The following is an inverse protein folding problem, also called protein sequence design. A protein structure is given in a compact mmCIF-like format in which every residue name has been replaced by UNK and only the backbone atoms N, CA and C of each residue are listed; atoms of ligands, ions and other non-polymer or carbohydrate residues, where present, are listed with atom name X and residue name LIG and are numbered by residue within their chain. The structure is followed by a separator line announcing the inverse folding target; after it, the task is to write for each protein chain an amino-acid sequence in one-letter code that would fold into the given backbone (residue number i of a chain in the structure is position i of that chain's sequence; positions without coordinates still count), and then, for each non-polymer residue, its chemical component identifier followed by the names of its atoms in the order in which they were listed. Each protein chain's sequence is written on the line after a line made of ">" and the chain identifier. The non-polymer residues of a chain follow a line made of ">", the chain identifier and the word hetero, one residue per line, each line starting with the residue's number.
data_IF_707402377193
#
_entry.id   IF_707402377193
#
_cell.length_a   1.000
_cell.length_b   1.000
_cell.length_c   1.000
_cell.angle_alpha   90.00
_cell.angle_beta   90.00
_cell.angle_gamma   90.00
#
_symmetry.space_group_name_H-M   'P 1'
#
loop_
_entity.id
_entity.type
_entity.pdbx_description
1 polymer ?
#
# COMPACT_ATOMS: atom_id res chain seq x y z
N UNK A 1 17.13 62.65 -9.77
CA UNK A 1 17.35 62.84 -10.87
C UNK A 1 17.54 61.31 -11.75
N UNK A 2 17.89 61.86 -12.96
CA UNK A 2 18.69 60.70 -14.09
C UNK A 2 20.47 60.55 -13.64
N UNK A 3 21.30 59.78 -13.89
CA UNK A 3 21.05 58.92 -15.39
C UNK A 3 21.80 57.91 -14.59
N UNK A 4 21.28 56.22 -15.82
CA UNK A 4 22.08 54.86 -15.77
C UNK A 4 23.48 55.73 -16.20
N UNK A 5 24.60 54.47 -15.34
CA UNK A 5 25.57 53.97 -16.13
C UNK A 5 25.35 51.90 -16.12
N UNK A 6 25.33 51.42 -17.04
CA UNK A 6 25.48 49.96 -17.46
C UNK A 6 26.96 49.43 -17.53
N UNK A 7 27.64 48.60 -16.95
CA UNK A 7 28.51 47.97 -17.72
C UNK A 7 28.71 46.45 -16.82
N UNK A 8 28.80 45.32 -17.76
CA UNK A 8 29.13 43.97 -17.83
C UNK A 8 30.12 43.13 -17.89
N UNK A 9 30.55 42.77 -16.55
CA UNK A 9 31.36 41.18 -16.91
C UNK A 9 31.76 40.66 -15.78
N UNK A 10 31.69 39.19 -16.39
CA UNK A 10 31.93 38.14 -15.53
C UNK A 10 31.47 37.58 -13.81
N UNK A 11 31.59 36.72 -13.37
CA UNK A 11 31.57 36.25 -12.31
C UNK A 11 32.86 35.66 -11.56
N UNK A 12 33.02 35.79 -9.91
CA UNK A 12 33.09 34.82 -9.24
C UNK A 12 33.39 35.20 -7.66
N UNK A 13 32.87 34.97 -6.80
CA UNK A 13 33.41 34.80 -5.60
C UNK A 13 31.79 34.11 -4.51
N UNK A 14 32.06 33.08 -3.55
CA UNK A 14 32.71 33.00 -2.40
C UNK A 14 31.60 33.06 -1.27
N UNK A 15 31.67 32.15 -0.13
CA UNK A 15 31.45 32.57 0.99
C UNK A 15 30.52 32.60 2.17
N UNK A 16 29.93 32.04 2.30
CA UNK A 16 30.07 31.62 4.32
C UNK A 16 28.84 31.71 5.06
N UNK A 17 28.67 31.13 6.50
CA UNK A 17 27.81 32.04 7.37
C UNK A 17 26.22 31.03 7.10
N UNK A 18 25.64 29.69 7.94
CA UNK A 18 26.06 29.52 9.43
C UNK A 18 24.59 30.25 10.24
N UNK A 19 23.94 29.26 10.61
CA UNK A 19 23.68 29.23 11.89
C UNK A 19 22.34 27.88 12.43
N UNK A 20 22.78 27.27 13.89
CA UNK A 20 22.48 26.07 14.22
C UNK A 20 20.24 26.35 14.48
N UNK A 21 19.87 25.73 14.36
CA UNK A 21 19.44 24.77 15.81
C UNK A 21 18.12 23.40 15.13
N UNK A 22 18.03 22.35 16.70
CA UNK A 22 17.02 21.59 16.88
C UNK A 22 17.18 20.06 15.74
N UNK A 23 16.54 18.92 16.53
CA UNK A 23 16.95 17.88 16.41
C UNK A 23 15.32 17.24 16.22
N UNK A 24 15.22 16.15 16.76
CA UNK A 24 15.18 14.84 15.73
C UNK A 24 14.00 14.61 15.50
N UNK A 25 13.49 13.83 14.41
CA UNK A 25 12.28 12.41 14.97
C UNK A 25 12.83 10.92 13.35
N UNK A 26 12.12 9.96 13.75
CA UNK A 26 12.11 9.07 13.20
C UNK A 26 11.55 8.78 12.64
N UNK A 27 11.50 7.35 11.15
CA UNK A 27 10.46 7.06 10.79
C UNK A 27 11.08 5.25 10.57
N UNK A 28 10.37 4.53 10.35
CA UNK A 28 10.13 2.65 10.16
C UNK A 28 10.07 2.50 8.98
N UNK A 29 10.13 1.58 8.17
CA UNK A 29 9.48 0.83 7.25
C UNK A 29 8.32 0.61 6.90
N UNK A 30 8.02 0.61 5.63
CA UNK A 30 6.71 0.04 5.54
C UNK A 30 6.60 -0.95 4.05
N UNK A 31 6.22 -2.20 4.14
CA UNK A 31 6.50 -3.40 2.88
C UNK A 31 5.11 -3.17 2.27
N UNK A 32 5.17 -2.94 0.74
CA UNK A 32 4.10 -2.45 -0.43
C UNK A 32 4.74 -3.91 -1.48
N UNK A 33 3.34 -4.12 -2.47
CA UNK A 33 3.90 -4.94 -3.49
C UNK A 33 2.32 -4.51 -4.29
N UNK A 34 3.24 -4.86 -5.92
CA UNK A 34 2.33 -4.75 -6.92
C UNK A 34 2.90 -5.48 -7.86
N UNK A 35 2.26 -6.47 -8.75
CA UNK A 35 2.75 -7.00 -9.84
C UNK A 35 1.61 -6.98 -10.87
N UNK A 36 1.97 -7.13 -12.37
CA UNK A 36 1.12 -7.81 -13.43
C UNK A 36 1.38 -8.67 -14.49
N UNK A 37 0.37 -9.24 -14.47
CA UNK A 37 0.96 -10.30 -15.90
C UNK A 37 0.21 -9.61 -17.48
N UNK A 38 1.20 -10.45 -18.42
CA UNK A 38 1.03 -9.50 -19.49
C UNK A 38 0.54 -10.59 -20.97
N UNK A 39 0.39 -10.39 -22.16
CA UNK A 39 -0.08 -11.52 -23.13
C UNK A 39 1.08 -10.63 -24.45
N UNK A 40 1.56 -11.76 -25.42
CA UNK A 40 2.64 -11.90 -26.31
C UNK A 40 2.26 -11.08 -27.14
N UNK A 41 3.42 -10.48 -27.88
CA UNK A 41 4.08 -10.92 -29.10
C UNK A 41 5.39 -10.18 -29.51
N UNK A 42 6.21 -11.28 -30.24
CA UNK A 42 7.38 -10.92 -31.14
C UNK A 42 8.89 -10.41 -30.38
N UNK A 43 9.88 -10.64 -30.68
CA UNK A 43 11.26 -9.99 -30.10
C UNK A 43 11.68 -9.22 -31.67
N UNK A 44 12.62 -8.76 -31.05
CA UNK A 44 13.82 -8.05 -32.19
C UNK A 44 14.99 -7.55 -31.02
N UNK A 45 15.96 -7.65 -31.98
CA UNK A 45 17.65 -7.51 -31.05
C UNK A 45 17.72 -6.19 -30.41
N UNK A 46 18.42 -6.28 -29.76
CA UNK A 46 19.34 -5.05 -28.44
C UNK A 46 20.26 -4.47 -29.19
N UNK A 47 20.90 -3.10 -28.45
CA UNK A 47 21.77 -2.21 -28.77
C UNK A 47 21.80 -1.24 -27.60
N UNK A 48 22.85 -1.30 -27.14
CA UNK A 48 23.39 -0.50 -25.98
C UNK A 48 22.40 0.51 -25.02
N UNK A 49 22.22 0.04 -23.57
CA UNK A 49 21.77 1.08 -22.63
C UNK A 49 23.18 2.17 -22.08
N UNK A 50 22.75 3.53 -22.39
CA UNK A 50 23.55 4.32 -21.12
C UNK A 50 22.81 4.48 -19.83
N UNK A 51 23.75 4.43 -18.56
CA UNK A 51 23.52 3.95 -17.70
C UNK A 51 22.23 5.01 -16.76
N UNK A 52 21.42 4.97 -16.38
CA UNK A 52 20.04 5.59 -15.96
C UNK A 52 20.40 6.15 -14.41
N UNK A 53 20.86 7.09 -14.70
CA UNK A 53 21.07 8.52 -13.19
C UNK A 53 19.57 8.35 -12.62
N UNK A 54 18.97 8.23 -11.75
CA UNK A 54 17.84 8.48 -11.08
C UNK A 54 17.97 9.70 -10.63
N UNK A 55 16.63 10.48 -10.88
CA UNK A 55 16.61 12.09 -10.58
C UNK A 55 15.97 12.07 -9.06
N UNK A 56 16.44 13.15 -8.70
CA UNK A 56 15.79 13.72 -7.46
C UNK A 56 13.96 14.40 -7.95
N UNK A 57 13.02 14.14 -7.26
CA UNK A 57 11.69 14.75 -7.32
C UNK A 57 11.70 16.06 -7.93
N UNK A 58 11.25 16.44 -9.62
CA UNK A 58 11.02 17.63 -10.12
C UNK A 58 9.64 18.01 -9.99
N UNK A 59 9.72 19.22 -10.13
CA UNK A 59 8.11 20.10 -10.01
C UNK A 59 8.82 20.78 -11.39
N UNK A 60 7.74 20.46 -12.63
CA UNK A 60 7.95 21.42 -13.83
C UNK A 60 6.73 21.33 -14.88
N UNK A 61 6.54 22.22 -15.36
CA UNK A 61 5.07 22.35 -16.09
C UNK A 61 5.20 21.52 -17.28
N UNK A 62 4.34 20.88 -17.90
CA UNK A 62 4.34 19.71 -18.81
C UNK A 62 4.70 20.23 -20.47
N UNK A 63 4.10 21.63 -20.79
CA UNK A 63 4.39 22.67 -21.64
C UNK A 63 5.66 23.14 -22.09
N UNK A 64 6.44 22.69 -21.11
CA UNK A 64 7.89 23.40 -21.46
C UNK A 64 9.04 22.35 -21.81
N UNK A 65 8.53 20.88 -22.10
CA UNK A 65 9.23 20.39 -22.84
C UNK A 65 9.73 20.30 -24.11
N UNK A 66 11.02 20.23 -24.69
CA UNK A 66 10.84 20.04 -25.86
C UNK A 66 10.60 19.01 -26.35
N UNK A 67 10.52 18.65 -27.66
CA UNK A 67 9.77 17.63 -28.48
C UNK A 67 10.95 16.17 -27.92
N UNK A 68 11.83 16.91 -28.55
CA UNK A 68 12.90 15.26 -28.35
C UNK A 68 13.10 15.05 -26.98
N UNK A 69 12.56 15.36 -25.96
CA UNK A 69 12.73 15.13 -24.48
C UNK A 69 11.86 14.44 -24.04
N UNK A 70 10.38 13.89 -25.12
CA UNK A 70 9.49 13.31 -24.97
C UNK A 70 10.16 11.75 -25.10
N UNK A 71 10.65 10.78 -23.81
CA UNK A 71 11.41 9.84 -24.04
C UNK A 71 11.09 8.44 -25.16
N UNK A 72 12.28 7.79 -25.90
CA UNK A 72 12.27 6.77 -26.60
C UNK A 72 13.76 6.03 -26.34
N UNK A 73 13.74 4.61 -26.68
CA UNK A 73 14.31 3.29 -25.89
C UNK A 73 15.17 2.66 -26.75
N UNK A 74 16.25 1.59 -25.68
CA UNK A 74 16.24 0.61 -26.33
C UNK A 74 18.02 0.15 -25.12
N UNK A 75 18.80 -1.20 -25.28
CA UNK A 75 19.37 -1.79 -24.31
C UNK A 75 20.55 -2.48 -24.66
N UNK A 76 22.10 -2.87 -24.50
CA UNK A 76 22.72 -2.49 -23.00
C UNK A 76 24.48 -2.80 -23.07
N UNK A 77 25.08 -2.88 -24.15
CA UNK A 77 26.20 -3.62 -23.93
C UNK A 77 27.83 -3.12 -23.66
N UNK A 78 28.40 -2.13 -23.70
CA UNK A 78 29.63 -1.43 -24.19
C UNK A 78 30.47 -0.84 -23.31
N UNK A 79 30.31 0.03 -22.00
CA UNK A 79 31.40 0.94 -20.45
C UNK A 79 32.22 0.18 -20.32
N UNK A 80 33.28 0.88 -20.25
CA UNK A 80 34.69 0.41 -19.43
C UNK A 80 34.63 0.62 -17.80
N UNK A 81 35.14 -0.24 -17.11
CA UNK A 81 35.53 -0.22 -15.29
C UNK A 81 36.16 1.22 -14.84
N UNK A 82 35.27 1.55 -13.79
CA UNK A 82 35.66 3.28 -13.12
C UNK A 82 37.07 2.97 -12.44
N UNK A 83 37.84 4.17 -12.03
CA UNK A 83 38.69 3.85 -11.17
C UNK A 83 38.38 4.78 -9.64
N UNK A 84 38.91 4.47 -8.90
CA UNK A 84 38.72 4.73 -7.28
C UNK A 84 39.80 6.14 -7.13
N UNK A 85 39.91 7.12 -5.99
CA UNK A 85 40.39 7.82 -5.61
C UNK A 85 39.66 8.11 -4.21
N UNK A 86 40.15 8.14 -3.35
CA UNK A 86 40.40 8.04 -1.92
C UNK A 86 40.51 9.53 -1.38
N UNK A 87 39.42 9.87 -0.69
CA UNK A 87 39.90 11.38 0.72
C UNK A 87 39.39 10.94 1.85
N UNK A 88 40.10 11.32 2.99
CA UNK A 88 40.53 11.01 4.28
C UNK A 88 40.05 11.34 5.21
N UNK A 89 38.99 11.59 6.09
CA UNK A 89 37.74 12.28 6.58
C UNK A 89 37.88 11.50 8.20
N UNK A 90 38.13 12.04 9.39
CA UNK A 90 38.06 11.51 10.75
C UNK A 90 36.57 12.22 10.99
N UNK A 91 36.13 11.03 11.60
CA UNK A 91 35.19 11.05 12.99
C UNK A 91 33.74 11.12 11.88
N UNK A 92 33.71 10.13 11.42
CA UNK A 92 31.74 9.78 11.19
C UNK A 92 31.34 8.40 11.46
N UNK A 93 30.66 7.86 12.24
CA UNK A 93 30.62 6.06 11.95
C UNK A 93 30.39 5.59 10.66
N UNK A 94 30.78 4.48 10.98
CA UNK A 94 30.49 3.32 9.32
C UNK A 94 30.43 1.78 10.08
N UNK A 95 29.05 1.43 9.62
CA UNK A 95 28.58 0.18 10.07
C UNK A 95 29.49 -1.08 9.24
N UNK A 96 28.96 -2.21 9.53
CA UNK A 96 29.74 -3.73 9.36
C UNK A 96 29.92 -3.51 7.59
N UNK A 97 31.84 -4.08 7.82
CA UNK A 97 32.40 -4.40 6.73
C UNK A 97 31.87 -5.90 5.97
N UNK A 98 31.96 -6.08 4.90
CA UNK A 98 31.72 -7.54 3.91
C UNK A 98 32.75 -7.37 3.55
N UNK A 99 33.45 -8.79 3.97
CA UNK A 99 35.04 -8.92 3.17
C UNK A 99 34.57 -10.49 2.17
N UNK A 100 35.15 -10.19 0.85
CA UNK A 100 35.31 -11.20 -0.05
C UNK A 100 36.64 -11.73 -0.60
N UNK A 101 36.77 -13.17 -0.03
CA UNK A 101 37.87 -13.96 -0.47
C UNK A 101 37.31 -14.28 -2.10
N UNK A 102 38.07 -13.44 -2.67
CA UNK A 102 37.95 -13.71 -4.53
C UNK A 102 39.18 -14.59 -5.24
N UNK A 103 39.36 -15.76 -4.31
CA UNK A 103 40.35 -16.82 -4.66
C UNK A 103 39.19 -17.97 -4.50
N UNK A 104 38.57 -18.10 -3.28
CA UNK A 104 37.30 -19.30 -3.10
C UNK A 104 35.49 -18.91 -3.38
N UNK A 105 35.06 -17.42 -3.45
CA UNK A 105 33.73 -17.53 -3.74
C UNK A 105 32.63 -17.48 -2.60
N UNK A 106 33.55 -17.23 -1.62
CA UNK A 106 32.45 -17.13 0.19
C UNK A 106 33.06 -16.04 0.00
N UNK A 107 31.71 -15.44 0.58
CA UNK A 107 31.66 -14.34 1.10
C UNK A 107 31.86 -14.01 2.70
N UNK A 108 32.15 -13.53 3.93
CA UNK A 108 31.92 -13.52 5.07
C UNK A 108 31.70 -12.26 5.57
N UNK A 109 30.66 -11.88 6.33
CA UNK A 109 30.18 -10.74 7.39
C UNK A 109 31.54 -10.48 7.88
N UNK A 110 31.93 -9.19 8.66
CA UNK A 110 32.87 -8.93 9.96
C UNK A 110 31.93 -8.61 10.13
N UNK A 111 31.32 -9.28 11.29
CA UNK A 111 30.04 -8.37 12.55
C UNK A 111 30.97 -7.04 13.20
N UNK A 112 30.69 -6.50 13.34
CA UNK A 112 31.57 -4.76 13.70
C UNK A 112 30.01 -3.88 14.51
N UNK A 113 29.63 -4.37 15.68
CA UNK A 113 28.86 -3.22 16.99
C UNK A 113 27.92 -2.44 15.84
N UNK A 114 26.48 -3.18 16.27
CA UNK A 114 25.47 -2.58 16.66
C UNK A 114 25.34 -1.59 15.47
N UNK A 115 24.63 -1.77 14.61
CA UNK A 115 23.12 -1.01 13.67
C UNK A 115 22.42 -1.73 12.62
N UNK A 116 21.64 -2.20 12.57
CA UNK A 116 20.98 -3.51 11.19
C UNK A 116 20.20 -2.72 10.54
N UNK A 117 20.82 -1.61 9.91
CA UNK A 117 20.46 -1.68 8.59
C UNK A 117 20.57 -2.41 7.12
N UNK A 118 19.59 -3.23 7.16
CA UNK A 118 20.04 -4.44 5.82
C UNK A 118 18.98 -3.54 4.54
N UNK A 119 20.00 -3.52 3.58
CA UNK A 119 19.63 -3.10 2.66
C UNK A 119 19.69 -4.32 1.77
N UNK A 120 18.48 -4.07 0.90
CA UNK A 120 17.55 -5.86 0.15
C UNK A 120 18.80 -5.11 -1.14
N UNK A 121 19.87 -6.54 -1.40
CA UNK A 121 20.45 -6.27 -2.48
C UNK A 121 19.93 -7.52 -3.21
N UNK A 122 18.84 -6.66 -4.69
CA UNK A 122 18.56 -7.63 -5.60
C UNK A 122 19.70 -7.53 -6.83
N UNK A 123 20.21 -9.08 -6.74
CA UNK A 123 21.48 -9.11 -8.11
C UNK A 123 21.00 -8.56 -9.29
N UNK A 124 19.57 -8.95 -9.73
CA UNK A 124 19.47 -8.68 -10.87
C UNK A 124 18.48 -7.32 -11.34
N UNK A 125 18.27 -6.72 -10.33
CA UNK A 125 17.56 -5.28 -10.46
C UNK A 125 18.12 -4.08 -10.03
N UNK A 126 19.28 -3.77 -9.48
CA UNK A 126 20.07 -2.82 -9.03
C UNK A 126 19.68 -2.06 -7.68
N UNK A 127 19.69 -1.10 -7.70
CA UNK A 127 19.88 0.00 -6.76
C UNK A 127 18.80 0.71 -6.40
N UNK A 128 17.29 0.21 -5.44
CA UNK A 128 16.30 1.02 -5.51
C UNK A 128 15.50 0.98 -3.93
N UNK A 129 14.71 1.88 -3.78
CA UNK A 129 14.28 2.13 -2.22
C UNK A 129 13.28 0.92 -2.04
N UNK A 130 13.04 0.24 -2.44
CA UNK A 130 12.19 -0.99 -3.09
C UNK A 130 12.57 -2.52 -3.15
N UNK A 131 12.22 -3.35 -2.04
CA UNK A 131 12.54 -4.41 -2.46
C UNK A 131 10.84 -5.05 -3.18
N UNK A 132 11.28 -6.39 -4.35
CA UNK A 132 10.18 -6.96 -5.01
C UNK A 132 10.39 -8.32 -5.14
N UNK A 133 9.29 -8.45 -4.42
CA UNK A 133 8.85 -10.70 -4.62
C UNK A 133 7.61 -10.65 -5.73
N UNK A 134 7.84 -11.23 -6.75
CA UNK A 134 7.24 -11.48 -7.06
C UNK A 134 6.67 -13.37 -7.46
N UNK A 135 6.27 -14.50 -8.81
CA UNK A 135 6.01 -15.55 -8.87
C UNK A 135 7.46 -16.07 -8.81
N UNK A 136 8.64 -15.33 -8.82
CA UNK A 136 9.95 -16.16 -9.53
C UNK A 136 10.46 -16.15 -7.92
N UNK A 137 10.13 -15.16 -7.03
CA UNK A 137 10.40 -15.72 -5.10
C UNK A 137 9.94 -16.28 -4.31
N UNK A 138 8.62 -17.01 -5.23
CA UNK A 138 7.43 -18.32 -4.46
C UNK A 138 6.14 -17.32 -3.96
N UNK A 139 5.80 -16.34 -4.56
CA UNK A 139 4.72 -15.41 -4.74
C UNK A 139 3.63 -16.47 -5.21
N UNK A 140 2.07 -17.22 -5.22
CA UNK A 140 1.49 -18.35 -5.89
C UNK A 140 1.18 -17.25 -7.16
N UNK A 141 0.73 -16.28 -6.74
CA UNK A 141 0.44 -15.17 -7.71
C UNK A 141 0.34 -13.53 -8.13
N UNK A 142 1.01 -13.12 -9.35
CA UNK A 142 1.36 -11.43 -8.96
C UNK A 142 0.01 -10.38 -8.57
N UNK A 143 -1.16 -11.35 -8.86
CA UNK A 143 -2.25 -10.28 -8.50
C UNK A 143 -2.68 -10.55 -7.47
N UNK A 144 -1.94 -9.95 -6.20
CA UNK A 144 -2.76 -9.33 -5.23
C UNK A 144 -3.99 -8.39 -4.77
N UNK A 145 -4.92 -8.99 -4.40
CA UNK A 145 -6.14 -7.80 -3.90
C UNK A 145 -6.05 -7.19 -2.49
N UNK A 146 -4.91 -8.28 -1.48
CA UNK A 146 -5.16 -7.75 0.04
C UNK A 146 -3.56 -8.69 0.56
N UNK A 147 -3.18 -7.95 1.56
CA UNK A 147 -1.69 -7.69 2.69
C UNK A 147 -2.26 -7.81 3.74
N UNK A 148 -1.73 -8.87 4.41
CA UNK A 148 -1.80 -8.79 6.25
C UNK A 148 -0.37 -9.39 6.96
N UNK A 149 -0.23 -8.25 8.31
CA UNK A 149 0.63 -8.50 8.89
C UNK A 149 0.43 -9.43 9.93
N UNK A 150 0.32 -10.88 10.45
CA UNK A 150 -0.17 -11.45 11.71
C UNK A 150 0.56 -11.31 12.72
N UNK A 151 0.34 -11.30 13.95
CA UNK A 151 0.78 -11.30 15.17
C UNK A 151 2.23 -11.84 15.26
N UNK A 152 2.63 -12.90 14.89
CA UNK A 152 3.72 -13.35 14.88
C UNK A 152 4.84 -12.72 13.63
N UNK A 153 4.65 -11.75 13.07
CA UNK A 153 5.65 -11.20 12.10
C UNK A 153 5.33 -11.57 10.89
N UNK A 154 4.66 -12.49 10.07
CA UNK A 154 4.82 -13.24 9.25
C UNK A 154 3.73 -12.29 8.00
N UNK A 155 4.11 -12.13 7.01
CA UNK A 155 3.29 -11.59 5.85
C UNK A 155 2.44 -12.17 5.04
N UNK A 156 0.96 -12.15 5.19
CA UNK A 156 0.16 -12.95 4.18
C UNK A 156 -0.18 -12.07 3.16
N UNK A 157 -0.40 -12.51 2.07
CA UNK A 157 -0.95 -11.86 0.66
C UNK A 157 -2.09 -13.18 -0.11
N UNK A 158 -3.38 -12.73 0.08
CA UNK A 158 -4.70 -12.85 -0.74
C UNK A 158 -4.86 -12.63 -2.25
N UNK A 159 -4.93 -13.54 -3.09
CA UNK A 159 -4.47 -13.65 -4.42
C UNK A 159 -6.02 -13.60 -5.23
N UNK A 160 -5.89 -13.44 -6.28
CA UNK A 160 -6.51 -13.16 -7.71
C UNK A 160 -6.82 -14.75 -8.47
N UNK A 161 -6.87 -16.01 -7.48
CA UNK A 161 -6.79 -17.48 -8.31
C UNK A 161 -6.23 -18.26 -7.41
N UNK A 162 -5.01 -17.88 -6.73
CA UNK A 162 -3.80 -18.83 -6.19
C UNK A 162 -4.01 -18.62 -5.09
N UNK A 163 -4.93 -18.92 -3.90
CA UNK A 163 -4.94 -18.91 -2.85
C UNK A 163 -4.20 -17.62 -1.88
N UNK A 164 -3.83 -18.11 -1.17
CA UNK A 164 -3.17 -17.66 -0.26
C UNK A 164 -1.37 -17.83 -0.07
N UNK A 165 -1.07 -16.72 0.21
CA UNK A 165 0.86 -16.66 0.33
C UNK A 165 1.03 -16.29 1.50
N UNK A 166 1.84 -17.36 2.48
CA UNK A 166 2.52 -16.80 3.78
C UNK A 166 3.52 -16.50 3.52
N UNK A 167 4.34 -15.56 4.00
CA UNK A 167 5.75 -15.27 3.63
C UNK A 167 6.44 -15.05 5.41
N UNK A 168 7.40 -16.11 5.77
CA UNK A 168 7.53 -15.96 7.32
C UNK A 168 9.12 -15.11 7.75
N UNK A 169 9.52 -14.46 6.35
CA UNK A 169 10.97 -13.39 6.34
C UNK A 169 12.02 -14.65 5.30
N UNK A 170 11.56 -15.66 5.53
CA UNK A 170 12.60 -16.32 4.39
C UNK A 170 12.13 -17.34 3.34
N UNK A 171 10.83 -18.24 3.63
CA UNK A 171 9.75 -18.40 2.21
C UNK A 171 9.11 -18.30 2.43
N UNK A 172 8.34 -18.60 1.43
CA UNK A 172 6.76 -18.41 0.63
C UNK A 172 6.04 -19.88 1.22
N UNK A 173 4.77 -19.98 1.54
CA UNK A 173 4.05 -21.40 1.68
C UNK A 173 2.84 -20.78 1.48
N UNK A 174 2.03 -21.43 -0.03
CA UNK A 174 0.69 -21.16 -0.10
C UNK A 174 -0.11 -22.48 0.19
N UNK A 175 -1.38 -21.88 0.92
CA UNK A 175 -2.91 -22.37 1.47
C UNK A 175 -3.63 -22.08 -0.19
N UNK A 176 -4.51 -23.30 -0.79
CA UNK A 176 -5.32 -23.48 -1.49
C UNK A 176 -6.28 -23.65 -1.06
N UNK A 177 -7.66 -24.44 -1.95
CA UNK A 177 -8.65 -25.18 -1.88
C UNK A 177 -8.50 -26.38 -1.62
N UNK A 178 -7.12 -27.24 -2.19
CA UNK A 178 -6.52 -28.40 -1.77
C UNK A 178 -6.08 -28.63 -0.30
N UNK A 179 -6.02 -27.60 0.23
CA UNK A 179 -5.93 -27.08 1.69
C UNK A 179 -6.46 -27.16 2.37
N UNK A 180 -8.27 -26.91 2.19
CA UNK A 180 -9.32 -26.70 2.59
C UNK A 180 -9.96 -25.32 2.41
N UNK A 181 -9.18 -24.00 1.90
CA UNK A 181 -9.42 -23.10 1.55
C UNK A 181 -10.59 -22.56 0.62
N UNK A 182 -11.70 -22.00 1.47
CA UNK A 182 -12.89 -21.92 0.81
C UNK A 182 -13.15 -21.74 -0.96
N UNK A 183 -11.87 -20.73 -1.55
CA UNK A 183 -11.92 -20.57 -2.51
C UNK A 183 -10.00 -20.07 -2.87
N UNK A 184 -9.90 -20.03 -4.17
CA UNK A 184 -8.29 -19.25 -4.05
C UNK A 184 -8.37 -17.99 -4.96
N UNK A 185 -9.67 -17.37 -4.66
CA UNK A 185 -9.56 -16.14 -4.95
C UNK A 185 -10.40 -15.39 -3.67
N UNK A 186 -9.20 -14.73 -3.26
CA UNK A 186 -9.44 -13.75 -1.64
C UNK A 186 -9.02 -12.30 -1.64
N UNK A 187 -10.29 -11.99 -1.17
CA UNK A 187 -10.22 -10.56 -1.42
C UNK A 187 -9.95 -10.05 0.35
N UNK A 188 -9.75 -10.38 1.40
CA UNK A 188 -9.13 -9.77 2.07
C UNK A 188 -8.97 -10.71 3.21
N UNK A 189 -8.26 -10.04 4.51
CA UNK A 189 -7.37 -11.32 5.53
C UNK A 189 -7.83 -10.21 6.45
N UNK A 190 -7.81 -10.87 7.86
CA UNK A 190 -7.41 -10.59 9.25
C UNK A 190 -7.47 -11.36 9.96
N UNK A 191 -6.83 -11.15 11.17
CA UNK A 191 -6.51 -12.14 12.66
C UNK A 191 -7.39 -11.73 13.74
N UNK A 192 -8.48 -12.51 14.33
CA UNK A 192 -9.01 -12.58 15.70
C UNK A 192 -8.21 -12.47 16.40
N UNK A 193 -8.48 -11.70 18.19
CA UNK A 193 -7.56 -11.86 19.09
C UNK A 193 -7.42 -13.41 19.71
N UNK A 194 -7.41 -14.72 19.74
CA UNK A 194 -7.30 -16.13 19.99
C UNK A 194 -5.87 -15.93 18.97
N UNK A 195 -6.12 -15.42 17.85
CA UNK A 195 -4.73 -15.65 16.65
C UNK A 195 -5.32 -16.18 15.22
N UNK A 196 -6.80 -16.97 15.47
CA UNK A 196 -7.06 -17.49 13.94
C UNK A 196 -7.13 -16.55 12.97
N UNK A 197 -7.02 -16.93 12.09
CA UNK A 197 -6.71 -15.46 10.48
C UNK A 197 -7.74 -16.56 9.74
N UNK A 198 -8.69 -15.48 8.94
CA UNK A 198 -9.70 -14.95 8.50
C UNK A 198 -9.84 -14.47 7.00
N UNK A 199 -10.25 -15.78 6.31
CA UNK A 199 -10.20 -14.94 4.50
C UNK A 199 -11.35 -14.95 3.91
N UNK A 200 -11.73 -13.80 3.74
CA UNK A 200 -12.81 -13.43 3.29
C UNK A 200 -12.71 -14.04 1.48
N UNK A 201 -13.64 -14.62 1.01
CA UNK A 201 -13.46 -15.38 -0.44
C UNK A 201 -14.40 -14.93 -1.50
N UNK A 202 -14.19 -15.59 -2.53
CA UNK A 202 -15.27 -15.02 -3.91
C UNK A 202 -16.12 -16.04 -4.16
N UNK A 203 -17.14 -16.01 -3.74
CA UNK A 203 -18.68 -17.10 -3.78
C UNK A 203 -18.64 -18.16 -2.86
N UNK A 204 -17.55 -18.28 -1.99
CA UNK A 204 -17.54 -19.87 -0.90
C UNK A 204 -17.45 -19.40 0.47
N UNK A 205 -17.77 -18.22 0.58
CA UNK A 205 -17.88 -17.04 2.15
C UNK A 205 -16.60 -17.16 2.62
N UNK A 206 -16.33 -17.46 3.80
CA UNK A 206 -15.42 -17.54 4.82
C UNK A 206 -14.76 -18.43 5.13
N UNK A 207 -13.65 -18.27 5.04
CA UNK A 207 -12.33 -19.68 5.78
C UNK A 207 -11.64 -19.52 6.96
N UNK A 208 -11.80 -19.70 8.18
CA UNK A 208 -10.99 -19.52 9.45
C UNK A 208 -9.67 -20.57 9.62
N UNK A 209 -8.86 -20.17 9.65
CA UNK A 209 -7.22 -20.78 9.71
C UNK A 209 -7.13 -20.97 11.37
N UNK A 210 -6.57 -21.92 12.35
CA UNK A 210 -6.24 -21.86 13.31
C UNK A 210 -5.05 -22.10 14.05
N UNK A 211 -4.32 -22.36 12.63
CA UNK A 211 -2.55 -23.17 12.63
C UNK A 211 -2.20 -24.19 11.98
N UNK A 212 -3.54 -24.66 12.22
CA UNK A 212 -3.50 -26.34 11.49
C UNK A 212 -4.24 -26.32 10.46
N UNK A 213 -5.38 -26.23 10.71
CA UNK A 213 -6.85 -26.77 10.07
C UNK A 213 -7.74 -24.89 9.25
N UNK A 214 -8.78 -25.57 8.08
CA UNK A 214 -9.38 -24.31 8.27
C UNK A 214 -10.76 -24.87 7.91
N UNK A 215 -11.69 -24.15 9.27
CA UNK A 215 -13.56 -24.33 9.13
C UNK A 215 -13.50 -23.46 8.36
N UNK A 216 -14.35 -23.90 7.07
CA UNK A 216 -15.65 -22.79 6.57
C UNK A 216 -16.71 -22.53 6.45
N UNK A 217 -16.97 -21.02 6.89
CA UNK A 217 -18.38 -20.88 6.61
C UNK A 217 -18.96 -19.98 5.64
N UNK A 218 -20.48 -20.18 5.04
CA UNK A 218 -21.27 -19.73 4.07
C UNK A 218 -22.65 -19.47 4.50
N UNK A 219 -23.04 -19.02 2.89
CA UNK A 219 -24.78 -19.25 3.20
C UNK A 219 -25.87 -20.04 4.04
N UNK A 220 -24.89 -21.31 4.42
CA UNK A 220 -25.69 -22.68 5.10
C UNK A 220 -25.69 -22.39 6.20
N UNK A 221 -24.39 -21.87 7.19
CA UNK A 221 -24.04 -21.38 8.28
C UNK A 221 -24.49 -20.28 9.05
N UNK A 222 -25.29 -19.56 8.34
CA UNK A 222 -25.77 -17.86 8.51
C UNK A 222 -25.50 -16.80 7.80
N UNK A 223 -24.41 -16.49 7.03
CA UNK A 223 -23.78 -15.75 6.14
C UNK A 223 -25.06 -15.29 4.92
N UNK A 224 -24.86 -14.00 4.93
CA UNK A 224 -25.88 -13.02 3.97
C UNK A 224 -25.82 -13.35 2.55
N UNK A 225 -24.65 -13.75 2.11
CA UNK A 225 -23.94 -13.18 0.52
C UNK A 225 -22.28 -14.67 1.07
N UNK A 226 -21.93 -15.17 0.07
CA UNK A 226 -20.54 -16.12 -0.01
C UNK A 226 -19.80 -15.11 -0.91
N UNK A 227 -20.07 -13.83 -1.13
CA UNK A 227 -18.81 -12.80 -1.25
C UNK A 227 -18.31 -12.30 -0.55
N UNK A 228 -16.76 -12.37 -0.02
CA UNK A 228 -16.83 -11.61 1.27
C UNK A 228 -15.43 -10.44 1.73
N UNK A 229 -15.94 -9.32 1.11
CA UNK A 229 -15.14 -8.01 0.77
C UNK A 229 -14.36 -7.59 1.99
N UNK A 230 -14.90 -8.17 3.13
CA UNK A 230 -13.45 -7.31 4.28
C UNK A 230 -14.27 -8.00 5.22
N UNK A 231 -13.37 -7.79 6.22
CA UNK A 231 -13.85 -8.52 7.62
C UNK A 231 -13.13 -7.84 8.69
N UNK A 232 -13.45 -7.29 9.47
CA UNK A 232 -12.58 -6.58 10.98
C UNK A 232 -13.38 -7.12 12.31
N UNK A 233 -12.48 -7.42 13.15
CA UNK A 233 -12.97 -7.50 14.48
C UNK A 233 -13.12 -5.88 15.51
N UNK A 234 -14.13 -5.94 15.94
CA UNK A 234 -14.74 -5.17 16.96
C UNK A 234 -13.94 -5.02 18.10
N UNK A 235 -14.08 -4.17 19.12
CA UNK A 235 -13.43 -3.62 20.31
C UNK A 235 -13.91 -5.05 21.34
N UNK A 236 -15.03 -5.45 21.07
CA UNK A 236 -15.72 -6.17 22.02
C UNK A 236 -15.66 -8.11 21.53
N UNK A 237 -14.73 -8.59 20.57
CA UNK A 237 -14.37 -9.17 20.27
C UNK A 237 -15.20 -10.21 19.39
N UNK A 238 -15.93 -9.63 18.39
CA UNK A 238 -16.88 -10.10 17.60
C UNK A 238 -16.62 -9.87 16.25
N UNK A 239 -16.31 -10.73 15.20
CA UNK A 239 -15.90 -10.14 13.68
C UNK A 239 -17.11 -9.51 12.85
N UNK A 240 -16.81 -8.63 11.68
CA UNK A 240 -17.78 -7.64 10.99
C UNK A 240 -17.69 -8.81 9.75
N UNK A 241 -18.52 -8.47 8.56
CA UNK A 241 -18.41 -9.24 7.59
C UNK A 241 -18.94 -8.24 6.80
N UNK A 242 -18.41 -7.64 5.52
CA UNK A 242 -19.17 -6.70 4.67
C UNK A 242 -19.09 -7.80 3.04
N UNK A 243 -19.84 -7.96 2.82
CA UNK A 243 -20.31 -8.95 1.18
C UNK A 243 -21.14 -8.13 0.23
N UNK A 244 -21.22 -8.70 -0.64
CA UNK A 244 -21.44 -7.90 -2.17
C UNK A 244 -23.28 -8.00 -2.38
N UNK A 245 -23.74 -8.61 -1.61
CA UNK A 245 -25.25 -8.80 -2.02
C UNK A 245 -25.93 -8.90 -0.45
N UNK A 246 -25.47 -9.49 0.64
CA UNK A 246 -26.11 -9.79 1.81
C UNK A 246 -26.03 -8.93 2.57
N UNK A 247 -25.75 -7.48 2.57
CA UNK A 247 -25.21 -6.66 3.84
C UNK A 247 -23.57 -7.14 4.65
N UNK A 248 -23.93 -6.28 5.81
CA UNK A 248 -23.44 -6.90 6.66
C UNK A 248 -23.54 -7.83 7.59
N UNK A 249 -22.63 -8.77 7.99
CA UNK A 249 -22.88 -9.86 9.16
C UNK A 249 -22.07 -9.45 10.06
N UNK A 250 -22.11 -10.30 11.59
CA UNK A 250 -21.86 -9.75 12.70
C UNK A 250 -21.76 -11.35 13.79
N UNK A 251 -20.51 -11.97 13.76
CA UNK A 251 -20.20 -13.34 14.53
C UNK A 251 -19.70 -13.07 15.90
N UNK A 252 -20.38 -13.74 16.64
CA UNK A 252 -20.05 -13.58 18.24
C UNK A 252 -19.80 -15.18 18.77
N UNK A 253 -18.88 -15.96 18.20
CA UNK A 253 -18.05 -16.89 18.40
C UNK A 253 -19.54 -18.29 18.45
N UNK A 254 -20.62 -18.10 17.73
CA UNK A 254 -21.40 -19.05 17.68
C UNK A 254 -22.59 -18.82 17.09
N UNK A 255 -23.27 -17.23 16.88
CA UNK A 255 -24.08 -17.40 15.46
C UNK A 255 -23.76 -16.30 14.67
N UNK A 256 -24.33 -15.94 13.27
CA UNK A 256 -24.30 -14.97 12.40
C UNK A 256 -25.58 -13.81 13.12
N UNK A 257 -25.39 -12.81 12.76
CA UNK A 257 -26.65 -11.81 12.48
C UNK A 257 -26.29 -10.80 11.46
N UNK A 258 -27.39 -10.55 10.84
CA UNK A 258 -27.13 -9.97 9.45
C UNK A 258 -27.76 -8.77 9.56
N UNK A 259 -27.49 -7.60 8.58
CA UNK A 259 -27.88 -6.43 8.55
C UNK A 259 -28.14 -5.82 7.14
N UNK A 260 -29.15 -4.89 6.57
CA UNK A 260 -29.47 -5.03 5.19
C UNK A 260 -30.24 -3.61 4.95
N UNK A 261 -30.14 -3.41 3.45
CA UNK A 261 -31.44 -2.18 3.50
C UNK A 261 -32.69 -2.01 4.19
N UNK A 262 -33.20 -3.21 4.60
CA UNK A 262 -34.62 -3.62 5.18
C UNK A 262 -34.15 -3.08 6.67
N UNK A 263 -32.47 -3.00 7.27
CA UNK A 263 -32.19 -3.00 8.95
C UNK A 263 -32.28 -1.45 8.87
N UNK A 264 -31.32 -0.52 7.61
CA UNK A 264 -31.16 0.95 6.86
C UNK A 264 -29.94 1.22 6.57
N UNK A 265 -29.66 0.02 6.34
CA UNK A 265 -28.18 -0.05 5.61
C UNK A 265 -28.24 0.90 4.16
N UNK A 266 -27.26 1.49 3.63
CA UNK A 266 -27.77 2.25 2.20
C UNK A 266 -27.78 1.87 1.13
N UNK A 267 -26.77 0.46 1.35
CA UNK A 267 -26.48 -0.41 -0.30
C UNK A 267 -26.03 -1.70 0.77
N UNK A 268 -26.62 -2.97 0.31
CA UNK A 268 -25.87 -4.29 0.31
C UNK A 268 -24.47 -4.88 0.12
N UNK A 269 -23.91 -4.21 -1.05
CA UNK A 269 -22.73 -4.00 -1.20
C UNK A 269 -21.68 -3.62 -0.68
N UNK A 270 -20.94 -3.89 0.64
CA UNK A 270 -20.17 -3.50 1.09
C UNK A 270 -19.15 -3.87 0.65
N UNK A 271 -18.43 -3.02 0.73
CA UNK A 271 -16.76 -3.31 0.41
C UNK A 271 -15.80 -2.95 1.57
N UNK A 272 -16.48 -2.54 2.39
CA UNK A 272 -14.94 -2.04 3.64
C UNK A 272 -15.88 -1.29 4.97
N UNK A 273 -15.35 -1.66 6.08
CA UNK A 273 -15.73 -1.95 7.15
C UNK A 273 -14.82 -1.17 8.78
N UNK A 274 -14.87 -0.45 9.32
CA UNK A 274 -13.95 0.27 10.61
C UNK A 274 -14.99 0.60 11.28
N UNK A 275 -14.22 0.34 12.64
CA UNK A 275 -15.06 0.79 14.08
C UNK A 275 -14.14 2.27 14.14
N UNK A 276 -14.83 3.45 14.46
CA UNK A 276 -14.31 4.33 14.82
C UNK A 276 -13.27 4.53 16.31
N UNK A 277 -12.92 5.68 16.87
CA UNK A 277 -12.47 5.91 18.01
C UNK A 277 -13.22 6.29 18.78
N UNK A 278 -14.60 6.19 18.63
CA UNK A 278 -15.59 6.11 19.72
C UNK A 278 -16.83 5.10 19.62
N UNK A 279 -16.67 4.34 18.52
CA UNK A 279 -17.32 2.89 18.74
C UNK A 279 -18.19 2.79 17.62
N UNK A 280 -18.44 4.07 16.74
CA UNK A 280 -18.98 3.75 15.84
C UNK A 280 -18.75 3.23 14.48
N UNK A 281 -19.56 2.31 13.79
CA UNK A 281 -19.28 1.36 12.77
C UNK A 281 -19.30 2.25 11.17
N UNK A 282 -18.57 2.32 10.55
CA UNK A 282 -18.41 2.65 9.26
C UNK A 282 -18.32 2.05 7.66
N UNK A 283 -20.10 1.48 7.48
CA UNK A 283 -19.37 0.78 6.08
C UNK A 283 -19.50 1.49 4.61
N UNK A 284 -18.47 1.41 3.90
CA UNK A 284 -18.33 1.95 2.76
C UNK A 284 -18.98 0.79 1.64
N UNK A 285 -20.30 1.47 0.55
CA UNK A 285 -20.75 0.76 -0.20
C UNK A 285 -20.17 0.73 -1.66
N UNK A 286 -20.75 -0.23 -2.62
CA UNK A 286 -20.37 -0.30 -4.11
C UNK A 286 -22.06 0.56 -4.55
N UNK A 287 -22.25 1.67 -4.13
CA UNK A 287 -22.80 2.76 -4.60
C UNK A 287 -24.40 3.58 -3.82
N UNK A 288 -24.39 3.29 -2.87
CA UNK A 288 -25.09 3.69 -1.49
C UNK A 288 -24.69 4.88 -0.62
N UNK A 289 -23.20 5.59 -1.01
CA UNK A 289 -22.56 5.92 -0.41
C UNK A 289 -21.96 5.36 1.22
N UNK A 290 -21.93 6.21 2.12
CA UNK A 290 -21.23 5.30 4.00
C UNK A 290 -22.80 5.01 4.68
N UNK A 291 -22.63 4.22 4.93
CA UNK A 291 -23.68 3.75 6.40
C UNK A 291 -22.63 4.17 7.36
N UNK A 292 -23.39 4.65 8.73
CA UNK A 292 -22.57 4.70 9.79
C UNK A 292 -23.74 4.55 11.23
N UNK A 293 -23.07 2.99 11.88
CA UNK A 293 -23.95 2.75 12.83
C UNK A 293 -23.77 2.89 14.18
N UNK A 294 -24.68 3.34 15.30
CA UNK A 294 -24.31 4.22 16.17
C UNK A 294 -24.83 2.95 17.51
N UNK A 295 -24.40 1.83 17.51
CA UNK A 295 -25.18 0.58 18.10
C UNK A 295 -26.33 0.55 18.09
N UNK A 296 -27.71 1.37 17.25
CA UNK A 296 -29.01 1.49 17.86
C UNK A 296 -29.44 1.38 16.25
N UNK A 297 -29.00 2.38 15.29
CA UNK A 297 -29.34 2.68 14.06
C UNK A 297 -28.56 3.01 13.09
N UNK A 298 -28.69 2.84 11.67
CA UNK A 298 -27.83 3.46 10.13
C UNK A 298 -27.87 5.33 10.36
N UNK A 299 -27.17 5.79 10.26
CA UNK A 299 -27.11 7.64 9.13
C UNK A 299 -26.52 6.83 8.44
N UNK A 300 -27.08 7.36 7.23
CA UNK A 300 -26.63 7.04 5.64
C UNK A 300 -25.87 9.08 4.83
N UNK A 301 -24.97 8.50 4.35
CA UNK A 301 -24.38 9.60 3.79
C UNK A 301 -23.55 8.89 2.03
N UNK A 302 -24.16 10.84 1.44
CA UNK A 302 -24.30 10.27 -0.11
C UNK A 302 -23.52 12.02 -0.41
N UNK A 303 -23.14 11.78 -2.01
CA UNK A 303 -23.09 12.87 -2.79
C UNK A 303 -24.26 14.23 -2.08
N UNK A 304 -25.16 13.98 -2.02
CA UNK A 304 -25.90 14.89 -1.18
C UNK A 304 -25.69 15.59 0.03
N UNK A 305 -24.96 14.81 0.95
CA UNK A 305 -25.00 15.17 2.11
C UNK A 305 -23.04 15.58 2.14
N UNK A 306 -22.74 15.39 1.35
CA UNK A 306 -21.06 16.22 0.84
C UNK A 306 -20.00 15.04 0.26
N UNK A 307 -20.39 13.37 0.20
CA UNK A 307 -19.03 12.60 -0.17
C UNK A 307 -19.38 13.05 -1.32
N UNK A 308 -17.49 12.82 -1.99
CA UNK A 308 -17.31 12.87 -3.47
C UNK A 308 -17.90 12.33 -4.17
N UNK A 309 -17.97 10.86 -3.65
CA UNK A 309 -18.78 9.64 -4.97
C UNK A 309 -18.89 8.73 -4.04
N UNK A 310 -20.51 8.25 -4.70
CA UNK A 310 -21.04 7.13 -3.76
C UNK A 310 -20.96 5.71 -4.28
N UNK A 311 -19.79 5.35 -4.78
CA UNK A 311 -18.57 3.65 -4.19
C UNK A 311 -17.54 4.08 -3.55
N UNK A 312 -17.71 3.48 -2.04
CA UNK A 312 -16.75 3.59 -1.58
C UNK A 312 -16.21 2.38 -1.41
N UNK A 313 -14.94 2.65 -1.34
CA UNK A 313 -13.71 1.65 -1.30
C UNK A 313 -13.37 0.97 -0.06
N UNK A 314 -12.51 2.30 0.46
CA UNK A 314 -11.45 2.05 1.17
C UNK A 314 -12.14 3.40 2.22
N UNK A 315 -11.65 3.14 4.02
CA UNK A 315 -11.95 3.91 5.01
C UNK A 315 -10.52 3.63 5.74
N UNK A 316 -10.94 4.42 6.82
CA UNK A 316 -9.70 4.83 8.06
C UNK A 316 -9.63 6.21 8.65
N UNK A 317 -9.08 6.19 10.00
CA UNK A 317 -9.48 7.23 10.86
C UNK A 317 -8.05 7.58 11.13
N UNK A 318 -7.61 9.01 11.01
CA UNK A 318 -6.79 9.49 11.20
C UNK A 318 -6.69 9.80 12.64
N UNK A 319 -5.33 10.32 13.45
CA UNK A 319 -4.94 10.37 14.72
C UNK A 319 -5.31 11.27 15.18
N UNK A 320 -6.48 12.44 14.77
CA UNK A 320 -7.22 13.42 15.14
C UNK A 320 -8.85 12.97 15.15
N UNK A 321 -9.04 11.75 14.48
CA UNK A 321 -10.46 11.08 14.42
C UNK A 321 -11.10 12.02 13.73
N UNK A 322 -10.50 12.17 12.65
CA UNK A 322 -11.51 12.13 11.54
C UNK A 322 -11.20 10.95 10.56
N UNK A 323 -12.37 10.62 9.91
CA UNK A 323 -12.70 9.50 8.95
C UNK A 323 -12.46 10.00 7.15
N UNK A 324 -11.68 9.42 6.38
CA UNK A 324 -11.53 9.34 5.78
C UNK A 324 -11.95 7.99 4.34
N UNK A 325 -12.37 8.36 3.20
CA UNK A 325 -13.46 7.60 2.32
C UNK A 325 -12.73 7.26 0.91
N UNK A 326 -11.90 6.02 0.99
CA UNK A 326 -11.58 6.20 -0.64
C UNK A 326 -12.98 6.24 -1.52
N UNK A 327 -12.63 6.56 -2.60
CA UNK A 327 -14.42 6.55 -3.92
C UNK A 327 -13.64 6.17 -5.08
N UNK A 328 -14.71 5.36 -6.03
CA UNK A 328 -14.11 4.76 -7.35
C UNK A 328 -14.06 6.32 -8.06
N UNK A 329 -13.04 6.77 -8.58
CA UNK A 329 -13.46 7.42 -10.22
C UNK A 329 -13.00 8.86 -9.53
N UNK A 330 -12.64 9.21 -8.16
CA UNK A 330 -12.92 10.80 -7.56
C UNK A 330 -12.12 10.81 -6.82
N UNK A 331 -11.42 10.22 -6.09
CA UNK A 331 -10.69 10.44 -4.99
C UNK A 331 -10.86 10.25 -3.99
N UNK A 332 -11.23 11.22 -2.81
CA UNK A 332 -11.18 11.28 -1.17
C UNK A 332 -12.18 12.23 -0.79
N UNK A 333 -12.49 11.76 0.49
CA UNK A 333 -13.75 12.82 1.32
C UNK A 333 -13.09 13.01 2.86
N UNK A 334 -12.63 13.71 3.45
CA UNK A 334 -12.46 13.88 4.78
C UNK A 334 -13.81 14.30 5.61
N UNK A 335 -13.94 13.14 6.92
CA UNK A 335 -15.14 13.81 7.56
C UNK A 335 -14.70 14.22 8.60
N UNK A 336 -15.26 15.44 9.20
CA UNK A 336 -14.50 15.64 10.60
C UNK A 336 -15.92 17.02 11.14
N UNK A 337 -16.50 16.79 12.09
CA UNK A 337 -17.43 17.27 12.71
C UNK A 337 -18.54 17.69 12.00
N UNK A 338 -19.17 16.34 11.23
CA UNK A 338 -20.10 16.04 10.40
C UNK A 338 -20.19 16.94 9.15
N UNK A 339 -19.26 17.49 8.83
CA UNK A 339 -18.70 17.84 7.19
C UNK A 339 -17.70 17.32 6.79
N UNK A 340 -18.06 17.08 5.41
CA UNK A 340 -16.94 16.44 4.29
C UNK A 340 -15.97 17.48 3.65
N UNK A 341 -15.17 17.09 3.11
CA UNK A 341 -14.30 18.18 3.10
C UNK A 341 -13.59 17.19 1.81
N UNK A 342 -13.54 17.23 0.90
CA UNK A 342 -13.03 16.61 -0.50
C UNK A 342 -11.70 16.95 -1.48
N UNK A 343 -11.30 16.13 -1.34
CA UNK A 343 -9.51 15.86 -2.33
C UNK A 343 -9.85 14.95 -3.71
N UNK A 344 -9.81 15.90 -4.40
CA UNK A 344 -9.15 15.05 -5.82
C UNK A 344 -7.53 14.48 -5.90
N UNK A 345 -7.61 13.07 -6.59
CA UNK A 345 -6.31 12.64 -6.36
C UNK A 345 -5.19 13.77 -7.14
N UNK A 346 -3.94 13.68 -6.46
CA UNK A 346 -3.26 15.09 -7.15
C UNK A 346 -2.25 14.33 -8.13
N UNK A 347 -2.76 15.24 -9.53
CA UNK A 347 -1.83 14.50 -10.61
C UNK A 347 -2.49 14.54 -12.20
N UNK A 348 -2.06 14.00 -13.20
CA UNK A 348 -3.09 14.36 -14.35
C UNK A 348 -4.35 13.00 -14.58
N UNK A 349 -4.12 12.32 -13.64
CA UNK A 349 -5.71 11.13 -13.69
C UNK A 349 -6.39 12.25 -12.23
N UNK A 350 -7.09 13.35 -12.33
CA UNK A 350 -7.78 13.39 -11.26
C UNK A 350 -9.09 12.68 -10.58
N UNK A 351 -9.10 12.10 -11.73
CA UNK A 351 -10.65 10.93 -11.35
C UNK A 351 -10.16 9.55 -11.26
N UNK A 352 -8.69 9.28 -10.82
CA UNK A 352 -8.37 7.81 -10.18
C UNK A 352 -9.38 7.43 -9.14
N UNK A 353 -9.36 6.09 -8.93
CA UNK A 353 -9.74 4.99 -7.76
C UNK A 353 -9.07 5.35 -6.52
N UNK A 354 -9.70 5.47 -5.45
CA UNK A 354 -8.45 4.76 -3.73
C UNK A 354 -8.93 3.68 -3.31
N UNK A 355 -8.14 2.91 -3.59
CA UNK A 355 -8.39 1.22 -3.51
C UNK A 355 -8.34 0.84 -2.20
N UNK A 356 -7.31 1.54 -1.52
CA UNK A 356 -7.19 1.32 0.22
C UNK A 356 -6.50 2.59 0.57
N UNK A 357 -6.69 2.75 1.94
CA UNK A 357 -6.06 3.72 2.70
C UNK A 357 -5.58 2.81 4.13
N UNK A 358 -4.44 2.87 4.18
CA UNK A 358 -3.41 2.60 5.63
C UNK A 358 -3.18 3.90 6.38
N UNK A 359 -2.55 3.91 7.69
CA UNK A 359 -1.90 4.43 8.83
C UNK A 359 -1.13 3.83 8.61
N UNK A 360 0.22 4.65 9.13
CA UNK A 360 1.38 4.22 10.02
C UNK A 360 1.64 4.38 10.99
N UNK A 361 2.49 3.64 11.89
CA UNK A 361 2.66 4.02 13.40
C UNK A 361 2.82 5.73 13.86
N UNK A 362 3.81 6.10 12.63
CA UNK A 362 3.24 7.81 12.77
C UNK A 362 2.33 8.09 12.32
N UNK A 363 1.35 7.92 12.29
CA UNK A 363 0.34 8.47 11.80
C UNK A 363 0.04 8.68 10.82
N UNK A 364 0.33 9.00 9.86
CA UNK A 364 0.35 9.95 8.76
C UNK A 364 -0.83 8.80 7.97
N UNK A 365 -1.61 9.00 6.63
CA UNK A 365 -1.62 7.99 5.86
C UNK A 365 -1.75 7.89 4.91
N UNK A 366 -1.33 6.74 4.15
CA UNK A 366 -1.44 5.98 3.08
C UNK A 366 -1.91 5.71 2.00
N UNK A 367 -2.74 6.37 1.13
CA UNK A 367 -4.10 6.01 -0.01
C UNK A 367 -3.30 5.49 -1.62
N UNK A 368 -3.87 4.46 -1.40
CA UNK A 368 -3.55 2.94 -2.90
C UNK A 368 -4.32 3.60 -3.82
N UNK A 369 -3.91 4.02 -4.94
CA UNK A 369 -4.47 4.05 -6.19
C UNK A 369 -4.51 3.38 -7.11
N UNK A 370 -5.64 3.45 -8.26
CA UNK A 370 -5.28 2.48 -9.15
C UNK A 370 -4.68 2.60 -10.61
N UNK A 371 -3.78 3.70 -10.80
CA UNK A 371 -3.55 4.30 -11.76
C UNK A 371 -2.23 5.16 -11.23
N UNK A 372 -2.41 5.93 -9.98
CA UNK A 372 -1.32 7.50 -9.92
C UNK A 372 -0.42 6.46 -8.90
N UNK A 373 -0.22 5.59 -8.52
CA UNK A 373 0.65 4.82 -7.26
C UNK A 373 0.37 5.17 -6.15
N UNK A 374 0.88 5.46 -4.84
CA UNK A 374 0.83 5.83 -3.39
C UNK A 374 0.69 7.30 -3.56
N UNK A 375 -0.33 7.32 -2.78
CA UNK A 375 0.15 8.83 -1.82
C UNK A 375 0.20 8.85 -0.58
N UNK A 376 0.87 9.60 0.38
CA UNK A 376 1.35 9.85 1.88
C UNK A 376 0.60 11.15 1.79
N UNK A 377 -0.36 11.25 2.97
CA UNK A 377 -0.81 12.71 3.79
C UNK A 377 -0.12 12.74 5.25
N UNK A 378 0.64 13.47 5.25
CA UNK A 378 1.03 13.50 6.52
C UNK A 378 1.06 15.10 6.86
N UNK A 379 0.73 15.71 8.09
CA UNK A 379 0.47 16.93 8.84
C UNK A 379 -0.02 18.09 7.74
N UNK A 380 -1.16 17.31 6.97
CA UNK A 380 -1.11 18.72 5.76
C UNK A 380 -1.31 18.57 4.26
N UNK A 381 -0.21 18.06 4.34
CA UNK A 381 0.74 17.58 2.95
C UNK A 381 0.45 16.60 2.20
N UNK A 382 0.11 16.62 1.01
CA UNK A 382 -0.38 15.30 0.54
C UNK A 382 1.29 15.28 -0.45
N UNK A 383 2.05 14.01 -0.72
CA UNK A 383 3.16 13.59 -1.17
C UNK A 383 2.54 12.43 -2.05
N UNK A 384 3.02 12.03 -3.33
CA UNK A 384 2.72 11.32 -4.64
C UNK A 384 4.26 10.76 -4.93
N UNK A 385 3.96 9.17 -4.58
CA UNK A 385 5.19 8.17 -5.02
C UNK A 385 4.46 6.99 -6.48
N UNK A 386 5.18 7.28 -7.45
CA UNK A 386 4.89 6.42 -8.16
C UNK A 386 6.22 5.60 -8.91
N UNK A 387 5.72 4.87 -10.05
CA UNK A 387 6.72 4.70 -11.08
C UNK A 387 8.52 5.08 -11.27
N UNK A 388 8.04 6.08 -11.17
CA UNK A 388 9.16 7.74 -11.40
C UNK A 388 9.90 7.78 -10.15
N UNK A 389 9.37 7.21 -9.07
CA UNK A 389 9.94 7.20 -7.58
C UNK A 389 10.50 5.83 -7.41
N UNK A 390 10.65 4.97 -7.86
CA UNK A 390 10.98 3.29 -8.04
C UNK A 390 9.83 2.35 -7.43
N UNK A 391 8.73 2.63 -7.47
CA UNK A 391 7.93 1.71 -7.34
C UNK A 391 7.42 0.93 -8.34
N UNK A 392 7.22 -0.33 -7.78
CA UNK A 392 7.20 -1.64 -8.68
C UNK A 392 5.74 -1.34 -10.45
N UNK A 393 4.71 -1.09 -9.69
CA UNK A 393 3.79 -0.36 -10.49
C UNK A 393 3.22 0.64 -9.82
N UNK A 394 2.34 1.58 -10.58
CA UNK A 394 1.15 2.70 -10.17
C UNK A 394 0.30 2.05 -9.68
N UNK A 395 -0.17 1.05 -9.95
CA UNK A 395 -1.42 0.04 -9.49
C UNK A 395 -1.49 0.24 -7.81
N UNK A 396 -1.77 0.15 -7.39
CA UNK A 396 -1.52 0.20 -5.83
C UNK A 396 -2.91 -0.55 -4.96
N UNK A 397 -3.23 -2.13 -5.05
CA UNK A 397 -4.34 -3.35 -4.15
C UNK A 397 -4.82 -2.60 -3.34
N UNK A 398 -3.54 -2.89 -2.29
CA UNK A 398 -3.23 -2.93 -0.93
C UNK A 398 -2.21 -2.76 -0.64
N UNK A 399 -2.38 -1.86 0.64
CA UNK A 399 -1.53 -1.06 1.76
C UNK A 399 -1.46 -1.95 3.38
N UNK A 400 -0.17 -2.14 3.91
CA UNK A 400 -0.04 -2.82 5.11
C UNK A 400 1.25 -2.32 5.60
N UNK A 401 1.56 -2.50 7.12
CA UNK A 401 3.05 -1.91 7.73
C UNK A 401 2.61 -2.99 8.36
N UNK A 402 4.38 -3.54 8.60
CA UNK A 402 4.70 -4.94 9.39
C UNK A 402 5.37 -4.27 10.58
N UNK A 403 4.85 -4.80 11.57
CA UNK A 403 5.30 -4.68 13.00
C UNK A 403 6.74 -4.41 13.37
N UNK A 404 7.87 -4.51 12.45
CA UNK A 404 9.08 -4.35 12.99
C UNK A 404 9.50 -2.49 12.48
#
# INVERSE_FOLDING_TARGET
>A
MQQVIIMTESLERKNHAIVFLMAPVFYTGMLLFSAACSQHKKERPLAEVAEKKLSAPRTTMLYQLPEKDRPKVILMDTMPKPSVINVNIRNSAIGPVVETDNKKGIQKLLAGSDTANSVAINEAKGIGFFATFTTDDGLSLDQIYCSYTDKWGNLWFGTNGGGVSKYDGKNFTTYTSAHGLANNVVWCITQDHNGNLWFGTDGSGVSKYDGESFTNYSTAEGLPDNVIFCIVEDKKNNLWFGTLKGGVSTWNGKRFKNYSTKEGLANNAVKTIIEDSKGNFWFGTLGGGVSKWDGKSFTNYTTKEGLIGNKVLSVAEDNSGNLWFGTEGKGMSKYRGNIFTNYPVPGELSNDAVLCIAKDKQGALWFGTQNSGVIQYDKGIFTRYSTANGLANNQIRTITEDEK
#
